data_IF_285005684149
#
_entry.id   IF_285005684149
#
_cell.length_a   1.000
_cell.length_b   1.000
_cell.length_c   1.000
_cell.angle_alpha   90.00
_cell.angle_beta   90.00
_cell.angle_gamma   90.00
#
_symmetry.space_group_name_H-M   'P 1'
#
loop_
_entity.id
_entity.type
_entity.pdbx_description
1 polymer ?
#
# COMPACT_ATOMS: atom_id res chain seq x y z
N UNK A 1 -4.29 -20.55 -1.35
CA UNK A 1 -4.25 -19.80 -0.10
C UNK A 1 -3.30 -20.16 1.32
N UNK A 2 -2.12 -20.04 1.34
CA UNK A 2 -1.56 -20.83 2.40
C UNK A 2 -1.21 -19.64 3.49
N UNK A 3 -1.93 -20.15 4.24
CA UNK A 3 -2.11 -19.50 5.93
C UNK A 3 -0.71 -20.19 6.37
N UNK A 4 0.05 -19.17 7.20
CA UNK A 4 1.46 -19.80 7.63
C UNK A 4 1.25 -18.89 9.26
N UNK A 5 0.60 -19.37 10.06
CA UNK A 5 1.77 -20.46 10.63
C UNK A 5 2.42 -19.68 12.20
N UNK A 6 1.94 -19.55 13.04
CA UNK A 6 2.71 -19.32 14.47
C UNK A 6 3.10 -17.94 15.22
N UNK A 7 2.86 -16.84 13.92
CA UNK A 7 3.36 -15.62 14.63
C UNK A 7 2.20 -14.51 13.79
N UNK A 8 1.22 -14.69 13.40
CA UNK A 8 0.30 -14.13 12.46
C UNK A 8 0.55 -13.18 11.55
N UNK A 9 2.18 -13.24 11.13
CA UNK A 9 2.93 -11.62 10.65
C UNK A 9 2.46 -12.24 9.16
N UNK A 10 1.51 -11.93 8.31
CA UNK A 10 1.26 -12.36 6.65
C UNK A 10 2.73 -11.51 6.00
N UNK A 11 2.93 -12.08 4.95
CA UNK A 11 4.23 -11.66 4.00
C UNK A 11 3.34 -11.66 3.02
N UNK A 12 3.07 -11.15 1.93
CA UNK A 12 2.40 -10.84 1.04
C UNK A 12 3.75 -11.23 0.04
N UNK A 13 3.25 -12.22 -0.97
CA UNK A 13 4.54 -13.15 -1.80
C UNK A 13 5.42 -11.51 -2.93
N UNK A 14 4.60 -10.69 -2.87
CA UNK A 14 5.03 -9.40 -3.53
C UNK A 14 5.04 -8.01 -2.52
N UNK A 15 5.61 -7.00 -2.85
CA UNK A 15 5.84 -6.02 -1.85
C UNK A 15 5.22 -4.62 -2.43
N UNK A 16 4.09 -4.62 -3.71
CA UNK A 16 3.03 -4.21 -4.20
C UNK A 16 1.47 -4.42 -3.47
N UNK A 17 1.88 -5.53 -2.81
CA UNK A 17 0.75 -6.04 -2.18
C UNK A 17 0.39 -5.42 -1.01
N UNK A 18 1.74 -4.35 -0.03
CA UNK A 18 1.58 -3.95 1.32
C UNK A 18 1.32 -2.52 1.13
N UNK A 19 0.90 -1.93 -0.13
CA UNK A 19 0.51 -0.91 -0.77
C UNK A 19 -1.07 -0.84 -1.45
N UNK A 20 -1.38 -1.76 -1.73
CA UNK A 20 -2.49 -2.21 -1.91
C UNK A 20 -3.80 -1.46 -0.82
N UNK A 21 -4.77 -0.16 -1.54
CA UNK A 21 -5.72 0.74 -0.82
C UNK A 21 -6.84 -0.39 -1.37
N UNK A 22 -8.10 -0.74 -0.58
CA UNK A 22 -9.37 -1.09 -0.24
C UNK A 22 -10.17 0.09 -0.01
N UNK A 23 -11.86 0.12 -0.76
CA UNK A 23 -12.48 0.75 -0.44
C UNK A 23 -13.49 -0.31 -0.16
N UNK A 24 -14.61 0.43 1.37
CA UNK A 24 -15.97 -0.62 1.78
C UNK A 24 -16.99 -0.32 0.31
N UNK A 25 -17.73 -1.38 0.88
CA UNK A 25 -18.77 -2.02 -0.19
C UNK A 25 -19.78 -0.90 -0.11
N UNK A 26 -19.54 0.10 0.82
CA UNK A 26 -20.47 1.65 0.68
C UNK A 26 -19.96 3.09 -0.20
N UNK A 27 -18.51 3.00 -0.42
CA UNK A 27 -17.71 3.93 -1.29
C UNK A 27 -18.53 4.39 -2.41
N UNK A 28 -18.08 5.61 -2.47
CA UNK A 28 -18.76 5.97 -3.47
C UNK A 28 -18.27 5.38 -4.97
N UNK A 29 -18.60 5.60 -6.10
CA UNK A 29 -17.99 5.07 -7.36
C UNK A 29 -16.81 6.29 -7.30
N UNK A 30 -16.73 7.12 -6.99
CA UNK A 30 -15.57 8.53 -7.29
C UNK A 30 -14.21 7.88 -6.18
N UNK A 31 -15.00 7.22 -4.34
CA UNK A 31 -13.80 7.06 -3.89
C UNK A 31 -12.92 5.36 -4.93
N UNK A 32 -13.83 4.46 -5.12
CA UNK A 32 -13.23 3.67 -6.04
C UNK A 32 -12.70 3.48 -6.88
N UNK A 33 -12.96 4.74 -7.96
CA UNK A 33 -11.78 5.11 -9.24
C UNK A 33 -10.56 6.11 -8.92
N UNK A 34 -10.59 6.85 -7.40
CA UNK A 34 -9.00 7.02 -6.44
C UNK A 34 -8.60 5.81 -6.14
N UNK A 35 -9.24 4.83 -5.36
CA UNK A 35 -8.39 4.00 -5.05
C UNK A 35 -7.75 3.14 -5.99
N UNK A 36 -8.22 3.01 -7.65
CA UNK A 36 -7.80 2.01 -7.96
C UNK A 36 -6.81 3.13 -9.06
N UNK A 37 -6.96 4.29 -8.78
CA UNK A 37 -5.81 4.95 -9.39
C UNK A 37 -3.92 5.08 -9.01
N UNK A 38 -4.76 5.11 -7.46
CA UNK A 38 -3.46 5.07 -6.17
C UNK A 38 -2.72 3.81 -6.36
N UNK A 39 -3.92 2.51 -6.83
CA UNK A 39 -2.90 1.49 -6.64
C UNK A 39 -2.47 1.37 -7.91
N UNK A 40 -2.67 1.59 -8.91
CA UNK A 40 -1.50 1.69 -9.81
C UNK A 40 -0.39 2.72 -10.01
N UNK A 41 -0.87 3.92 -8.80
CA UNK A 41 0.93 4.67 -8.57
C UNK A 41 1.60 4.27 -7.86
N UNK A 42 0.94 3.18 -7.08
CA UNK A 42 1.83 2.32 -6.16
C UNK A 42 2.76 1.83 -6.77
N UNK A 43 2.58 0.96 -7.95
CA UNK A 43 3.17 0.18 -8.45
C UNK A 43 4.39 0.32 -9.60
N UNK A 44 3.47 1.45 -9.88
CA UNK A 44 5.12 2.62 -11.16
C UNK A 44 5.79 2.86 -10.18
N UNK A 45 5.43 3.98 -9.01
CA UNK A 45 6.76 4.23 -7.36
C UNK A 45 7.54 2.96 -7.49
N UNK A 46 7.18 1.68 -7.28
CA UNK A 46 7.87 0.83 -6.85
C UNK A 46 8.56 0.31 -7.76
N UNK A 47 8.20 0.59 -9.15
CA UNK A 47 9.55 0.56 -10.30
C UNK A 47 9.98 1.29 -10.84
N UNK A 48 10.23 2.85 -9.75
CA UNK A 48 11.19 3.81 -10.39
C UNK A 48 10.40 4.92 -11.70
N UNK A 49 9.20 4.23 -11.79
CA UNK A 49 8.14 5.05 -12.62
C UNK A 49 7.85 6.17 -12.49
N UNK A 50 7.39 6.03 -11.61
CA UNK A 50 6.68 8.07 -10.94
C UNK A 50 7.67 7.86 -9.30
N UNK A 51 7.47 9.13 -9.38
CA UNK A 51 8.48 10.14 -7.70
C UNK A 51 7.61 9.99 -7.27
N UNK A 52 8.49 9.99 -5.78
CA UNK A 52 7.46 10.09 -4.05
C UNK A 52 6.60 11.21 -3.96
N UNK A 53 7.18 12.19 -4.48
CA UNK A 53 6.33 13.38 -4.68
C UNK A 53 5.31 13.34 -5.03
N UNK A 54 4.86 12.81 -6.50
CA UNK A 54 3.90 12.95 -7.10
C UNK A 54 2.89 11.41 -6.99
N UNK A 55 2.96 10.44 -6.00
CA UNK A 55 2.75 9.69 -5.44
C UNK A 55 2.09 9.97 -4.25
N UNK A 56 3.06 10.84 -3.17
CA UNK A 56 2.47 11.17 -2.30
C UNK A 56 1.20 12.74 -2.44
N UNK A 57 1.25 13.19 -3.44
CA UNK A 57 0.27 14.10 -3.98
C UNK A 57 -0.70 13.40 -3.89
N UNK A 58 -0.99 12.19 -4.83
CA UNK A 58 -2.11 11.28 -5.08
C UNK A 58 -2.73 10.72 -3.94
N UNK A 59 -2.17 10.20 -3.34
CA UNK A 59 -2.52 9.71 -1.24
C UNK A 59 -3.31 10.69 -0.78
N UNK A 60 -2.45 11.78 -0.96
CA UNK A 60 -3.16 13.30 0.16
C UNK A 60 -4.67 13.70 -0.84
N UNK A 61 -4.65 13.60 -2.29
CA UNK A 61 -5.52 13.16 -2.85
C UNK A 61 -6.94 12.84 -3.04
N UNK A 62 -6.74 11.63 -2.33
CA UNK A 62 -7.61 10.76 -1.93
C UNK A 62 -7.82 10.47 -0.82
N UNK A 63 -7.22 11.78 0.22
CA UNK A 63 -7.62 11.46 1.46
C UNK A 63 -6.76 10.44 2.70
N UNK A 64 -5.82 9.66 1.80
CA UNK A 64 -4.63 9.06 2.58
C UNK A 64 -3.27 10.24 3.27
N UNK A 65 -3.14 10.20 4.46
CA UNK A 65 -2.03 10.41 4.94
C UNK A 65 -1.09 10.04 4.68
N UNK A 66 -0.15 10.29 3.60
CA UNK A 66 1.03 9.66 2.41
C UNK A 66 2.27 9.14 3.29
N UNK A 67 2.46 10.15 4.41
CA UNK A 67 3.22 9.90 5.39
C UNK A 67 3.22 8.27 6.65
N UNK A 68 2.28 8.52 6.62
CA UNK A 68 1.79 7.17 8.11
C UNK A 68 1.20 6.07 7.24
N UNK A 69 1.00 6.40 5.96
CA UNK A 69 0.64 5.27 5.10
C UNK A 69 1.96 4.75 4.86
N UNK A 70 2.86 4.83 4.11
CA UNK A 70 4.64 4.47 3.97
C UNK A 70 5.45 4.15 4.71
N UNK A 71 5.12 4.87 6.72
CA UNK A 71 5.59 4.23 7.26
C UNK A 71 5.28 3.34 8.14
N UNK A 72 3.97 3.14 8.37
CA UNK A 72 3.21 1.64 8.45
C UNK A 72 3.75 0.10 7.76
N UNK A 73 3.97 0.61 6.01
CA UNK A 73 4.48 -0.21 5.63
C UNK A 73 5.82 -0.77 5.73
N UNK A 74 6.99 0.38 5.83
CA UNK A 74 8.01 -0.06 6.35
C UNK A 74 8.53 -0.04 7.53
N UNK A 75 7.56 -0.18 8.46
CA UNK A 75 7.90 -0.56 9.69
C UNK A 75 7.36 -2.60 9.63
N UNK A 76 6.23 -2.41 8.74
CA UNK A 76 5.68 -4.21 8.66
C UNK A 76 7.18 -4.64 8.03
N UNK A 77 7.82 -3.91 6.76
CA UNK A 77 9.09 -4.59 6.08
C UNK A 77 10.27 -4.62 7.07
N UNK A 78 10.04 -3.98 8.22
CA UNK A 78 11.58 -3.92 8.89
C UNK A 78 11.42 -5.27 9.57
N UNK A 79 10.05 -5.21 10.44
CA UNK A 79 9.52 -6.19 11.42
C UNK A 79 9.75 -7.88 10.49
N UNK A 80 9.86 -7.62 9.39
CA UNK A 80 10.15 -9.19 8.86
C UNK A 80 11.65 -8.89 8.28
N UNK A 81 12.41 -8.23 8.22
CA UNK A 81 13.84 -8.77 7.97
C UNK A 81 14.57 -8.66 8.76
N UNK A 82 14.13 -8.01 10.15
CA UNK A 82 14.73 -8.70 11.45
C UNK A 82 14.66 -9.48 11.93
N UNK A 83 13.67 -10.58 11.40
CA UNK A 83 13.43 -11.61 11.80
C UNK A 83 14.20 -12.90 11.40
N UNK A 84 14.70 -12.42 10.03
CA UNK A 84 15.78 -13.49 8.98
C UNK A 84 17.16 -12.97 9.38
#
# INVERSE_FOLDING_TARGET
MTIATDSGLWIPPHADELLVVTVDAGASDTDFEGMLLVNQAANDWLRGRLDTGTYFDMLDHVGIDPLNFVTEVEEHVNLLVSHF
#
